data_IF_661780146916
#
_entry.id   IF_661780146916
#
_cell.length_a   1.000
_cell.length_b   1.000
_cell.length_c   1.000
_cell.angle_alpha   90.00
_cell.angle_beta   90.00
_cell.angle_gamma   90.00
#
_symmetry.space_group_name_H-M   'P 1'
#
loop_
_entity.id
_entity.type
_entity.pdbx_description
1 polymer ?
#
# COMPACT_ATOMS: atom_id res chain seq x y z
N UNK A 1 4.54 9.22 17.14
CA UNK A 1 4.61 9.77 15.90
C UNK A 1 4.97 8.26 15.15
N UNK A 2 4.13 7.29 14.55
CA UNK A 2 4.77 6.26 14.06
C UNK A 2 5.71 6.76 12.42
N UNK A 3 6.73 6.26 12.35
CA UNK A 3 7.74 6.73 11.02
C UNK A 3 6.98 5.72 10.46
N UNK A 4 5.99 6.50 9.15
CA UNK A 4 5.89 5.81 7.94
C UNK A 4 6.84 5.57 6.79
N UNK A 5 6.59 4.20 6.09
CA UNK A 5 8.05 3.87 5.21
C UNK A 5 7.59 4.19 3.49
N UNK A 6 7.53 5.41 3.45
CA UNK A 6 7.44 6.17 1.47
C UNK A 6 8.61 5.74 1.10
N UNK A 7 9.27 5.15 1.27
CA UNK A 7 10.67 4.54 0.59
C UNK A 7 10.72 3.65 -0.26
N UNK A 8 9.76 2.50 0.95
CA UNK A 8 9.60 0.85 0.37
C UNK A 8 8.15 0.84 -0.51
N UNK A 9 7.74 2.00 -0.69
CA UNK A 9 6.80 1.88 -1.08
C UNK A 9 6.86 2.36 -2.54
N UNK A 10 7.50 3.67 -2.65
CA UNK A 10 8.11 4.30 -3.90
C UNK A 10 8.83 3.17 -4.83
N UNK A 11 9.76 2.68 -3.67
CA UNK A 11 11.06 1.50 -4.77
C UNK A 11 10.61 0.49 -4.83
N UNK A 12 9.26 0.02 -4.41
CA UNK A 12 8.55 -1.29 -4.77
C UNK A 12 7.55 -0.64 -5.88
N UNK A 13 7.12 0.17 -5.99
CA UNK A 13 6.34 0.67 -7.86
C UNK A 13 7.43 0.81 -8.58
N UNK A 14 8.34 1.62 -8.30
CA UNK A 14 9.48 1.73 -9.69
C UNK A 14 10.01 0.97 -9.83
N UNK A 15 10.46 0.14 -9.15
CA UNK A 15 11.09 -1.44 -9.45
C UNK A 15 10.37 -2.38 -10.65
N UNK A 16 8.56 -2.01 -10.73
CA UNK A 16 7.90 -2.31 -12.16
C UNK A 16 8.04 -1.72 -12.89
N UNK A 17 7.69 -0.15 -12.64
CA UNK A 17 7.59 0.78 -13.97
C UNK A 17 9.20 1.00 -14.77
N UNK A 18 10.43 0.60 -14.06
CA UNK A 18 11.58 0.32 -14.92
C UNK A 18 11.50 -0.54 -15.39
N UNK A 19 10.61 -1.60 -15.58
CA UNK A 19 10.85 -2.84 -16.07
C UNK A 19 9.55 -2.73 -17.79
N UNK A 20 8.72 -1.51 -18.00
CA UNK A 20 7.95 -1.19 -18.69
C UNK A 20 6.53 -2.43 -18.61
N UNK A 21 6.22 -2.84 -16.72
CA UNK A 21 5.59 -3.66 -16.66
C UNK A 21 4.40 -2.90 -16.20
N UNK A 22 3.17 -2.97 -16.67
CA UNK A 22 1.91 -2.51 -16.09
C UNK A 22 2.02 -2.88 -14.59
N UNK A 23 1.21 -1.85 -13.67
CA UNK A 23 0.98 -2.81 -12.20
C UNK A 23 -0.17 -2.13 -12.01
N UNK A 24 -0.81 -2.50 -10.72
CA UNK A 24 -2.00 -2.27 -9.92
C UNK A 24 -1.51 -2.93 -8.48
N UNK A 25 -1.64 -1.80 -7.33
CA UNK A 25 -1.56 -2.23 -5.83
C UNK A 25 -3.44 -3.30 -5.93
N UNK A 26 -3.15 -4.22 -5.96
CA UNK A 26 -4.30 -5.23 -5.94
C UNK A 26 -4.71 -4.82 -4.29
N UNK A 27 -3.80 -4.92 -3.30
CA UNK A 27 -4.71 -4.77 -2.08
C UNK A 27 -3.32 -3.90 -0.96
N UNK A 28 -4.32 -3.52 -0.44
CA UNK A 28 -3.17 -2.48 1.13
C UNK A 28 -4.29 -2.08 2.12
N UNK A 29 -3.83 -2.19 3.53
CA UNK A 29 -4.74 -1.83 4.45
C UNK A 29 -3.83 -0.01 5.48
N UNK A 30 -3.96 -0.13 5.91
CA UNK A 30 -3.65 0.71 7.12
C UNK A 30 -2.12 -0.44 8.57
N UNK A 31 -2.33 -1.36 8.31
CA UNK A 31 -1.68 -1.86 9.29
C UNK A 31 -1.57 -3.62 8.94
N UNK A 32 -0.71 -3.98 8.75
CA UNK A 32 -0.56 -5.45 8.60
C UNK A 32 0.87 -6.15 9.71
N UNK A 33 -0.07 -7.51 10.49
CA UNK A 33 0.99 -8.14 11.24
C UNK A 33 1.98 -7.22 12.30
N UNK A 34 1.35 -6.27 12.95
CA UNK A 34 2.29 -5.46 13.79
C UNK A 34 3.07 -4.19 13.64
N UNK A 35 2.70 -3.78 12.14
CA UNK A 35 3.58 -2.71 11.38
C UNK A 35 2.15 -2.07 11.04
N UNK A 36 2.91 -0.83 11.30
CA UNK A 36 2.04 0.20 10.04
C UNK A 36 2.47 0.47 8.65
N UNK A 37 1.53 0.35 7.58
CA UNK A 37 1.55 0.55 6.24
C UNK A 37 1.09 1.93 5.96
N UNK A 38 2.35 2.83 5.02
CA UNK A 38 2.18 3.90 4.32
C UNK A 38 0.82 3.88 3.09
N UNK A 39 0.17 3.27 3.82
CA UNK A 39 -1.40 3.80 2.78
C UNK A 39 -1.35 4.78 1.97
N UNK A 40 -1.14 6.30 3.51
CA UNK A 40 -0.83 7.57 2.07
C UNK A 40 0.19 7.80 1.31
N UNK A 41 1.30 7.45 1.40
CA UNK A 41 1.98 7.44 0.42
C UNK A 41 1.45 6.19 -1.15
N UNK A 42 1.13 4.98 -0.58
CA UNK A 42 0.55 4.09 -1.75
C UNK A 42 -0.27 4.75 -2.67
N UNK A 43 -1.53 5.65 -2.19
CA UNK A 43 -2.47 6.69 -2.90
C UNK A 43 -1.97 7.39 -3.50
N UNK A 44 -1.08 8.06 -2.49
CA UNK A 44 -0.61 9.36 -3.63
C UNK A 44 0.68 9.20 -4.63
N UNK A 45 1.58 8.00 -4.47
CA UNK A 45 2.66 7.89 -5.38
C UNK A 45 2.02 7.34 -6.40
N UNK A 46 0.64 6.41 -6.23
CA UNK A 46 -0.14 6.02 -6.93
C UNK A 46 -0.84 6.38 -7.87
N UNK A 47 -1.45 8.06 -7.68
CA UNK A 47 -1.85 8.84 -8.46
C UNK A 47 -0.95 9.54 -9.37
N UNK A 48 0.41 9.66 -8.79
CA UNK A 48 1.29 10.36 -9.58
C UNK A 48 2.03 9.94 -10.41
N UNK A 49 1.73 8.58 -10.47
CA UNK A 49 2.27 7.55 -11.27
C UNK A 49 1.09 7.18 -12.66
N UNK A 50 0.42 7.40 -12.25
CA UNK A 50 -1.13 6.84 -12.80
C UNK A 50 -1.16 4.74 -12.72
N UNK A 51 -0.80 4.58 -11.32
CA UNK A 51 -0.81 3.53 -11.35
C UNK A 51 -2.35 3.19 -9.95
N UNK A 52 -3.23 1.95 -10.66
CA UNK A 52 -4.51 1.81 -10.06
C UNK A 52 -4.39 1.21 -8.69
N UNK A 53 -5.08 1.96 -7.87
CA UNK A 53 -5.24 0.78 -6.66
C UNK A 53 -6.55 0.18 -5.65
N UNK A 54 -6.52 -0.58 -5.07
CA UNK A 54 -7.85 -1.48 -4.72
C UNK A 54 -7.39 -1.86 -3.05
N UNK A 55 -7.98 -0.49 -2.26
CA UNK A 55 -8.31 -0.77 -0.41
C UNK A 55 -8.60 -1.84 0.05
N UNK A 56 -8.21 -3.02 0.42
CA UNK A 56 -8.84 -3.89 0.89
C UNK A 56 -9.43 -3.89 2.77
N UNK A 57 -10.35 -3.89 2.64
CA UNK A 57 -11.62 -4.97 2.14
C UNK A 57 -12.58 -3.59 2.24
N UNK A 58 -13.75 -4.21 1.38
CA UNK A 58 -15.09 -3.29 1.47
C UNK A 58 -15.69 -3.16 2.99
N UNK A 59 -15.58 -4.79 3.39
CA UNK A 59 -16.16 -5.00 4.73
C UNK A 59 -15.60 -6.16 5.32
N UNK A 60 -15.13 -5.87 6.78
CA UNK A 60 -14.99 -6.63 7.47
C UNK A 60 -14.04 -7.51 7.33
N UNK A 61 -12.12 -7.50 7.62
CA UNK A 61 -11.67 -8.66 7.60
C UNK A 61 -11.52 -9.01 9.30
N UNK A 62 -11.57 -10.04 9.30
CA UNK A 62 -11.43 -10.90 10.56
C UNK A 62 -10.24 -10.20 11.65
N UNK A 63 -10.49 -9.29 12.10
CA UNK A 63 -9.43 -9.75 13.57
C UNK A 63 -9.70 -10.01 14.97
N UNK A 64 -9.34 -11.71 14.86
CA UNK A 64 -9.24 -12.00 15.99
C UNK A 64 -8.31 -10.91 17.02
N UNK A 65 -8.36 -10.97 18.32
CA UNK A 65 -7.55 -9.79 19.36
C UNK A 65 -7.88 -8.47 18.83
N UNK A 66 -9.02 -8.01 19.68
CA UNK A 66 -9.21 -7.36 20.94
C UNK A 66 -9.66 -8.12 22.17
N UNK A 67 -8.34 -8.63 22.69
CA UNK A 67 -8.56 -8.74 24.22
C UNK A 67 -7.20 -8.18 25.17
#
# INVERSE_FOLDING_TARGET
>A
MEIKDAQTVRTNMDNILNKGLPLIIGEFGGYHQGADVDETEIMRYGQSKGIGWLAWSWYVTFRPFLS
#
